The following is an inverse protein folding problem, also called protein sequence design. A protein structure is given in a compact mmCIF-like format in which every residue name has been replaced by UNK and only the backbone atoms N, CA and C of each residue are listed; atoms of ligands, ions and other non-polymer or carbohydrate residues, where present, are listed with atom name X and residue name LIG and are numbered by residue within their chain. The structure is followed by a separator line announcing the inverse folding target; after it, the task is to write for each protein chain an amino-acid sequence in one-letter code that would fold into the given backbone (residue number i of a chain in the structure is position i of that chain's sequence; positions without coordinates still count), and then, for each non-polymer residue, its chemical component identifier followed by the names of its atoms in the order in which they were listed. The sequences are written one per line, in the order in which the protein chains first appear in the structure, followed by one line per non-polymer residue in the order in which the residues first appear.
data_IF_226870979152
#
_entry.id   IF_226870979152
#
_cell.length_a   1.000
_cell.length_b   1.000
_cell.length_c   1.000
_cell.angle_alpha   90.00
_cell.angle_beta   90.00
_cell.angle_gamma   90.00
#
_symmetry.space_group_name_H-M   'P 1'
#
loop_
_entity.id
_entity.type
_entity.pdbx_description
1 polymer ?
#
# COMPACT_ATOMS: atom_id res chain seq x y z
N UNK A 1 -4.72 5.44 15.98
CA UNK A 1 -4.36 4.52 15.47
C UNK A 1 -4.90 3.00 16.59
N UNK A 2 -4.66 1.89 15.18
CA UNK A 2 -5.87 0.85 14.89
C UNK A 2 -4.84 -0.74 16.27
N UNK A 3 -5.80 -0.73 16.77
CA UNK A 3 -5.18 -2.25 17.75
C UNK A 3 -6.00 -3.19 16.63
N UNK A 4 -5.80 -4.31 17.52
CA UNK A 4 -6.32 -5.66 16.76
C UNK A 4 -7.78 -6.07 17.30
N UNK A 5 -8.26 -5.91 18.73
CA UNK A 5 -9.52 -6.16 19.17
C UNK A 5 -10.63 -5.12 18.61
N UNK A 6 -10.29 -3.52 18.63
CA UNK A 6 -10.94 -2.77 17.53
C UNK A 6 -11.07 -3.23 16.24
N UNK A 7 -9.94 -4.03 15.55
CA UNK A 7 -10.00 -3.82 14.12
C UNK A 7 -11.12 -5.15 14.38
N UNK A 8 -11.08 -6.07 14.94
CA UNK A 8 -12.13 -7.24 14.88
C UNK A 8 -13.77 -7.02 15.32
N UNK A 9 -13.79 -6.00 16.35
CA UNK A 9 -15.00 -5.88 16.21
C UNK A 9 -15.53 -5.12 15.08
N UNK A 10 -14.60 -4.02 14.38
CA UNK A 10 -15.20 -3.47 13.24
C UNK A 10 -15.53 -4.64 12.09
N UNK A 11 -14.60 -5.40 11.70
CA UNK A 11 -14.97 -6.44 10.86
C UNK A 11 -16.02 -7.32 11.16
N UNK A 12 -16.77 -7.69 12.52
CA UNK A 12 -17.77 -8.41 12.91
C UNK A 12 -19.14 -7.15 12.72
N UNK A 13 -18.92 -5.99 12.63
CA UNK A 13 -20.13 -5.11 12.37
C UNK A 13 -19.58 -4.60 11.20
N UNK A 14 -19.04 -4.35 9.94
CA UNK A 14 -19.25 -4.07 8.45
C UNK A 14 -19.55 -5.56 7.49
N UNK A 15 -18.62 -6.99 7.87
CA UNK A 15 -19.18 -7.93 7.19
C UNK A 15 -19.26 -9.19 8.43
N UNK A 16 -20.88 -9.14 9.12
CA UNK A 16 -21.00 -9.99 9.77
C UNK A 16 -21.71 -11.16 9.41
N UNK A 17 -21.49 -11.58 8.10
CA UNK A 17 -21.65 -12.62 7.05
C UNK A 17 -20.44 -13.53 6.98
N UNK A 18 -19.19 -12.57 7.05
CA UNK A 18 -18.02 -13.12 6.88
C UNK A 18 -17.81 -13.24 5.09
N UNK A 19 -18.26 -12.79 4.41
CA UNK A 19 -18.94 -13.12 2.67
C UNK A 19 -17.09 -12.29 2.24
N UNK A 20 -16.37 -13.35 1.57
CA UNK A 20 -14.86 -13.68 0.67
C UNK A 20 -15.27 -11.76 0.19
N UNK A 21 -14.28 -11.22 0.10
CA UNK A 21 -14.31 -9.93 -1.13
C UNK A 21 -15.41 -8.75 -0.31
N UNK A 22 -15.68 -9.12 0.83
CA UNK A 22 -17.04 -7.71 0.91
C UNK A 22 -16.66 -6.53 1.49
N UNK A 23 -15.31 -7.07 2.42
CA UNK A 23 -14.96 -6.33 3.60
C UNK A 23 -13.91 -6.30 3.03
N UNK A 24 -12.74 -4.61 2.99
CA UNK A 24 -11.61 -4.17 2.41
C UNK A 24 -11.05 -3.71 3.47
N UNK A 25 -9.75 -4.06 4.28
CA UNK A 25 -9.09 -3.10 4.94
C UNK A 25 -8.11 -2.43 4.12
N UNK A 26 -8.01 -0.74 4.55
CA UNK A 26 -6.97 -0.52 3.39
C UNK A 26 -5.65 0.35 4.81
N UNK A 27 -4.63 -0.31 4.79
CA UNK A 27 -3.80 0.34 5.56
C UNK A 27 -2.81 1.28 5.31
N UNK A 28 -2.65 2.43 5.97
CA UNK A 28 -1.87 3.69 5.69
C UNK A 28 -1.19 3.99 7.09
N UNK A 29 0.27 3.02 6.81
CA UNK A 29 1.41 3.26 7.98
C UNK A 29 2.18 3.74 8.15
N UNK A 30 2.67 4.58 6.94
CA UNK A 30 4.04 5.22 6.87
C UNK A 30 5.08 3.82 6.35
N UNK A 31 5.93 4.20 5.71
CA UNK A 31 7.13 3.48 5.66
C UNK A 31 7.79 2.63 6.74
N UNK A 32 7.84 3.83 7.94
CA UNK A 32 8.53 3.29 9.39
C UNK A 32 8.14 2.95 10.07
N UNK A 33 6.35 2.71 9.82
CA UNK A 33 5.71 1.99 11.08
C UNK A 33 5.21 0.47 10.37
N UNK A 34 5.08 0.46 8.71
CA UNK A 34 4.17 -0.46 8.45
C UNK A 34 4.79 -1.83 8.98
N UNK A 35 6.19 -2.34 8.69
CA UNK A 35 6.86 -3.40 9.34
C UNK A 35 6.67 -3.87 10.95
N UNK A 36 6.20 -2.76 11.90
CA UNK A 36 5.98 -2.62 13.27
C UNK A 36 4.62 -2.89 13.23
N UNK A 37 3.63 -2.05 12.26
CA UNK A 37 2.20 -2.29 12.95
C UNK A 37 1.41 -3.30 12.29
N UNK A 38 1.37 -3.28 11.19
CA UNK A 38 1.14 -4.40 10.44
C UNK A 38 0.94 -5.95 10.59
N UNK A 39 2.13 -6.71 10.79
CA UNK A 39 1.64 -8.04 11.28
C UNK A 39 0.89 -8.42 12.34
N UNK A 40 1.25 -7.29 13.46
CA UNK A 40 0.15 -7.93 14.61
C UNK A 40 -1.47 -8.06 14.41
N UNK A 41 -1.77 -7.30 13.27
CA UNK A 41 -3.16 -7.10 12.91
C UNK A 41 -3.53 -8.26 11.95
N UNK A 42 -2.89 -8.50 11.16
CA UNK A 42 -2.55 -9.71 10.05
C UNK A 42 -2.90 -10.92 10.96
N UNK A 43 -1.58 -11.25 11.98
CA UNK A 43 -2.18 -12.15 12.84
C UNK A 43 -3.62 -11.97 13.27
N UNK A 44 -4.07 -11.13 14.02
CA UNK A 44 -5.28 -11.38 14.58
C UNK A 44 -6.26 -11.24 13.70
N UNK A 45 -6.34 -10.94 12.35
CA UNK A 45 -7.60 -11.43 11.42
C UNK A 45 -7.49 -13.01 10.90
N UNK A 46 -6.41 -13.28 10.97
CA UNK A 46 -6.05 -14.37 10.49
C UNK A 46 -6.44 -15.69 11.27
N UNK A 47 -5.95 -15.57 12.91
CA UNK A 47 -6.92 -16.14 14.16
C UNK A 47 -7.64 -16.21 14.29
N UNK A 48 -8.36 -15.13 13.81
CA UNK A 48 -9.98 -14.42 13.55
C UNK A 48 -10.57 -15.53 12.67
N UNK A 49 -10.09 -16.24 11.55
CA UNK A 49 -10.76 -16.81 10.44
C UNK A 49 -11.30 -15.81 9.94
N UNK A 50 -11.49 -14.47 9.62
CA UNK A 50 -11.45 -13.66 8.72
C UNK A 50 -11.37 -13.27 7.37
N UNK A 51 -12.05 -13.00 6.63
CA UNK A 51 -12.40 -13.00 5.47
C UNK A 51 -12.71 -11.21 4.72
N UNK A 52 -11.10 -11.25 4.76
CA UNK A 52 -11.36 -9.79 4.22
C UNK A 52 -10.06 -9.52 3.13
N UNK A 53 -10.44 -8.21 1.96
CA UNK A 53 -9.43 -8.03 1.14
C UNK A 53 -8.42 -7.07 1.81
N UNK A 54 -6.52 -6.90 1.77
CA UNK A 54 -5.77 -6.29 2.04
C UNK A 54 -5.52 -5.31 1.19
N UNK A 55 -5.81 -3.83 1.91
CA UNK A 55 -4.55 -2.90 0.20
C UNK A 55 -4.00 -2.15 1.24
N UNK A 56 -2.76 -1.79 0.11
CA UNK A 56 -1.88 -0.90 0.98
C UNK A 56 -2.24 0.65 0.51
N UNK A 57 -2.24 1.39 1.27
CA UNK A 57 -2.59 2.83 1.16
C UNK A 57 -0.74 3.66 1.71
N UNK A 58 -0.27 3.56 0.20
CA UNK A 58 1.34 3.79 1.09
C UNK A 58 0.89 5.67 0.79
N UNK A 59 0.04 5.96 0.47
CA UNK A 59 0.24 7.47 0.56
C UNK A 59 0.21 8.07 1.75
N UNK A 60 -0.65 8.35 2.30
CA UNK A 60 -1.64 8.91 3.38
C UNK A 60 -0.06 9.24 4.84
N UNK A 61 -0.16 7.62 4.91
CA UNK A 61 1.06 7.56 6.01
C UNK A 61 2.16 8.25 5.49
N UNK A 62 2.45 8.95 4.46
CA UNK A 62 3.97 9.29 4.05
C UNK A 62 3.93 10.75 3.95
N UNK A 63 3.30 11.47 4.28
CA UNK A 63 2.92 13.29 3.89
C UNK A 63 3.97 13.61 4.47
N UNK A 64 4.87 14.56 4.25
CA UNK A 64 5.60 15.21 5.11
C UNK A 64 5.07 17.36 4.48
N UNK A 65 5.99 18.16 5.20
CA UNK A 65 5.58 19.27 4.58
C UNK A 65 7.10 20.09 4.51
N UNK A 66 7.38 20.57 3.33
CA UNK A 66 9.06 21.17 2.98
C UNK A 66 8.87 22.16 4.15
N UNK A 67 10.08 22.97 4.11
CA UNK A 67 10.38 24.10 4.85
C UNK A 67 9.44 25.35 4.33
N UNK A 68 9.05 25.51 3.17
CA UNK A 68 8.10 26.23 2.78
C UNK A 68 6.42 26.01 2.75
N UNK A 69 6.25 25.09 4.08
CA UNK A 69 5.25 24.19 4.34
C UNK A 69 4.06 23.87 3.19
N UNK A 70 4.89 23.54 2.36
CA UNK A 70 4.13 22.88 1.00
C UNK A 70 4.20 21.22 1.22
N UNK A 71 2.97 20.77 1.41
CA UNK A 71 2.86 19.15 1.25
C UNK A 71 3.07 18.43 0.13
N UNK A 72 4.60 17.42 0.44
CA UNK A 72 4.78 16.57 -0.38
C UNK A 72 4.81 15.31 0.18
N UNK A 73 4.84 14.27 -0.84
CA UNK A 73 5.14 12.39 -0.57
C UNK A 73 6.82 12.60 -1.04
N UNK A 74 7.44 11.70 -0.55
CA UNK A 74 8.80 10.67 -1.17
C UNK A 74 8.13 9.98 -1.79
N UNK A 75 8.64 9.84 -3.35
CA UNK A 75 8.26 8.25 -3.71
C UNK A 75 8.86 7.15 -3.32
N UNK A 76 10.29 7.28 -2.86
CA UNK A 76 10.79 6.49 -2.33
C UNK A 76 9.99 5.27 -0.88
N UNK A 77 9.45 6.63 0.07
CA UNK A 77 8.52 6.40 1.09
C UNK A 77 7.41 5.45 0.64
N UNK A 78 6.55 6.12 -0.37
CA UNK A 78 5.77 5.40 -0.95
C UNK A 78 5.77 3.83 -1.01
N UNK A 79 7.04 3.99 -2.57
CA UNK A 79 7.56 2.75 -2.75
C UNK A 79 7.87 1.43 -1.60
N UNK A 80 8.73 2.36 -0.01
CA UNK A 80 9.13 1.81 0.81
C UNK A 80 7.72 0.78 1.62
N UNK A 81 6.75 1.68 2.12
CA UNK A 81 5.52 1.27 2.35
C UNK A 81 4.93 0.16 1.72
N UNK A 82 4.65 0.15 0.34
CA UNK A 82 4.26 -1.06 -0.46
C UNK A 82 5.01 -2.31 -0.06
N UNK A 83 6.63 -2.37 -0.03
CA UNK A 83 7.59 -3.21 0.17
C UNK A 83 7.00 -3.63 1.40
N UNK A 84 6.87 -3.03 2.64
CA UNK A 84 6.79 -3.43 3.46
C UNK A 84 5.12 -4.08 4.24
N UNK A 85 4.48 -3.76 3.03
CA UNK A 85 3.07 -4.12 3.15
C UNK A 85 3.17 -5.68 2.52
N UNK A 86 3.74 -5.68 1.17
CA UNK A 86 4.29 -6.88 0.90
C UNK A 86 4.93 -8.02 2.03
N UNK A 87 5.54 -7.59 2.64
CA UNK A 87 6.82 -8.43 3.31
C UNK A 87 6.32 -8.81 4.52
N UNK A 88 5.19 -8.19 4.94
CA UNK A 88 4.38 -8.32 6.10
C UNK A 88 3.50 -9.58 5.65
N UNK A 89 2.89 -9.45 4.57
CA UNK A 89 2.17 -10.22 3.83
C UNK A 89 2.42 -11.63 3.81
N UNK A 90 4.00 -11.89 3.36
CA UNK A 90 4.58 -12.84 2.98
C UNK A 90 5.14 -13.42 4.41
N UNK A 91 6.02 -12.67 5.23
CA UNK A 91 5.84 -13.15 6.61
C UNK A 91 4.80 -13.80 7.36
N UNK A 92 3.77 -13.65 7.43
CA UNK A 92 2.48 -13.81 8.06
C UNK A 92 1.72 -14.73 7.21
N UNK A 93 2.02 -15.34 6.24
CA UNK A 93 1.67 -16.09 5.55
C UNK A 93 0.01 -16.07 4.39
N UNK A 94 -0.02 -14.54 4.49
CA UNK A 94 -1.30 -13.88 4.38
C UNK A 94 -1.16 -13.22 2.62
N UNK A 95 -2.24 -13.25 2.35
CA UNK A 95 -2.17 -12.21 1.06
C UNK A 95 -2.66 -11.06 0.98
N UNK A 96 -1.62 -10.06 0.20
CA UNK A 96 -1.55 -8.85 -0.36
C UNK A 96 -2.01 -8.40 -1.38
N UNK A 97 -3.58 -7.95 -0.80
CA UNK A 97 -4.84 -7.85 -1.81
C UNK A 97 -4.68 -6.53 -3.09
N UNK A 98 -3.58 -5.57 -2.86
CA UNK A 98 -3.48 -4.70 -4.17
C UNK A 98 -2.88 -3.58 -3.23
N UNK A 99 -2.98 -2.30 -4.04
CA UNK A 99 -2.52 -0.95 -3.48
C UNK A 99 -3.53 0.04 -3.57
N UNK A 100 -3.71 1.10 -2.62
CA UNK A 100 -4.87 2.05 -3.21
C UNK A 100 -4.01 3.25 -3.34
N UNK A 101 -3.97 4.10 -4.42
CA UNK A 101 -2.98 5.32 -4.49
C UNK A 101 -3.72 6.77 -5.45
N UNK A 102 -3.36 7.58 -4.97
CA UNK A 102 -3.93 9.29 -5.19
C UNK A 102 -3.25 9.30 -6.16
N UNK A 103 -3.64 9.74 -7.46
CA UNK A 103 -2.83 10.01 -8.84
C UNK A 103 -3.11 10.80 -9.76
N UNK A 104 -2.90 11.46 -10.50
CA UNK A 104 -3.25 12.08 -12.17
C UNK A 104 -2.70 11.95 -12.98
N UNK A 105 -3.26 11.78 -14.38
CA UNK A 105 -2.85 11.69 -15.69
C UNK A 105 -1.85 13.01 -16.18
N UNK A 106 -2.31 13.67 -15.91
CA UNK A 106 -1.03 15.31 -15.55
C UNK A 106 0.09 15.21 -15.03
N UNK A 107 1.33 15.78 -15.42
CA UNK A 107 2.50 16.17 -15.62
C UNK A 107 2.45 16.98 -14.52
N UNK A 108 2.13 16.58 -12.73
CA UNK A 108 2.32 17.31 -11.82
C UNK A 108 3.12 17.41 -11.17
N UNK A 109 3.91 18.25 -10.23
CA UNK A 109 4.93 17.96 -9.67
C UNK A 109 4.24 18.24 -7.85
N UNK A 110 4.02 17.26 -8.08
CA UNK A 110 3.19 17.22 -6.39
C UNK A 110 4.31 16.34 -5.56
N UNK A 111 4.10 15.51 -6.13
CA UNK A 111 5.10 14.22 -5.19
C UNK A 111 7.11 14.61 -5.54
N UNK A 112 7.70 14.45 -4.53
CA UNK A 112 9.25 14.02 -4.89
C UNK A 112 9.46 13.26 -5.35
N UNK A 113 11.11 12.44 -5.73
CA UNK A 113 11.66 11.55 -6.35
C UNK A 113 11.20 11.23 -7.75
N UNK A 114 11.04 9.16 -7.80
CA UNK A 114 10.57 8.91 -8.78
C UNK A 114 11.73 9.16 -9.80
N UNK A 115 11.44 8.59 -11.28
CA UNK A 115 12.50 8.76 -12.02
C UNK A 115 13.04 9.72 -12.38
N UNK A 116 12.29 10.66 -12.45
CA UNK A 116 12.73 12.25 -12.80
C UNK A 116 13.49 13.04 -11.67
N UNK A 117 13.55 12.21 -10.43
CA UNK A 117 14.29 12.63 -9.46
C UNK A 117 13.75 14.49 -9.10
N UNK A 118 12.10 14.36 -9.13
CA UNK A 118 11.67 16.18 -8.75
C UNK A 118 12.02 16.14 -7.07
N UNK A 119 12.49 17.53 -7.06
CA UNK A 119 12.96 17.82 -5.45
C UNK A 119 12.14 19.05 -5.24
N UNK A 120 11.80 19.37 -4.10
CA UNK A 120 11.33 20.19 -3.30
C UNK A 120 11.16 21.57 -4.11
N UNK A 121 12.20 22.44 -4.54
CA UNK A 121 12.43 22.91 -5.47
C UNK A 121 11.34 23.28 -6.89
N UNK A 122 10.92 21.89 -6.94
CA UNK A 122 10.51 21.47 -8.55
C UNK A 122 8.81 21.85 -8.13
N UNK A 123 8.32 21.76 -6.71
CA UNK A 123 7.05 21.78 -6.73
C UNK A 123 6.27 22.83 -7.03
N UNK A 124 6.86 24.00 -6.81
CA UNK A 124 5.88 25.51 -7.45
C UNK A 124 6.30 25.46 -8.64
N UNK A 125 6.55 24.54 -9.75
CA UNK A 125 6.29 24.36 -10.70
C UNK A 125 4.84 24.35 -11.41
N UNK A 126 3.79 23.05 -10.79
CA UNK A 126 2.64 22.71 -11.27
C UNK A 126 2.45 21.58 -10.02
N UNK A 127 1.77 22.71 -9.01
CA UNK A 127 0.76 22.15 -8.20
C UNK A 127 -0.01 22.45 -8.17
N UNK A 128 -1.32 21.58 -8.66
CA UNK A 128 -2.58 21.69 -9.05
C UNK A 128 -3.48 21.49 -7.55
N UNK A 129 -3.17 20.51 -6.95
CA UNK A 129 -4.07 20.24 -6.22
C UNK A 129 -4.20 20.64 -4.44
N UNK A 130 -5.61 20.58 -4.43
CA UNK A 130 -6.01 21.40 -3.24
C UNK A 130 -6.04 20.89 -1.93
N UNK A 131 -5.78 19.51 -1.87
CA UNK A 131 -5.83 18.70 -0.49
C UNK A 131 -4.69 18.35 -0.69
N UNK A 132 -4.00 16.75 -1.46
CA UNK A 132 -2.80 15.92 -1.00
C UNK A 132 -2.13 15.37 -1.85
N UNK A 133 -0.65 15.79 -2.23
CA UNK A 133 0.31 15.45 -3.22
C UNK A 133 -0.20 14.42 -3.96
N UNK A 134 -0.35 14.23 -5.40
CA UNK A 134 -0.79 12.76 -6.16
C UNK A 134 1.01 12.57 -6.72
N UNK A 135 0.79 11.47 -7.16
CA UNK A 135 1.44 10.79 -7.99
C UNK A 135 1.40 11.50 -9.56
N UNK A 136 2.21 12.08 -10.10
CA UNK A 136 1.74 11.99 -11.53
C UNK A 136 1.84 10.69 -12.15
N UNK A 137 1.63 11.03 -13.77
CA UNK A 137 1.17 9.96 -14.53
C UNK A 137 2.87 8.81 -14.73
N UNK A 138 3.81 9.72 -14.84
CA UNK A 138 5.22 9.11 -14.74
C UNK A 138 5.33 8.16 -13.68
N UNK A 139 5.14 8.71 -12.07
CA UNK A 139 5.34 8.07 -11.19
C UNK A 139 4.44 7.14 -10.81
N UNK A 140 3.31 7.64 -11.28
CA UNK A 140 2.47 6.17 -11.52
C UNK A 140 2.25 5.27 -12.10
N UNK A 141 2.95 5.12 -13.49
CA UNK A 141 2.86 4.18 -14.52
C UNK A 141 4.71 3.55 -13.42
N UNK A 142 5.74 4.46 -13.56
CA UNK A 142 6.99 3.34 -12.21
C UNK A 142 6.29 2.77 -11.37
N UNK A 143 5.56 3.29 -10.21
CA UNK A 143 4.89 2.40 -9.21
C UNK A 143 4.27 1.32 -9.90
N UNK A 144 3.62 1.21 -10.57
CA UNK A 144 2.81 -0.11 -10.99
C UNK A 144 3.95 -1.15 -11.60
N UNK A 145 5.18 -0.96 -12.79
CA UNK A 145 6.02 -1.90 -12.76
C UNK A 145 6.72 -2.21 -11.81
N UNK A 146 7.14 -1.27 -10.64
CA UNK A 146 7.66 -2.05 -9.20
C UNK A 146 6.49 -2.56 -8.40
N UNK A 147 5.47 -2.50 -8.61
CA UNK A 147 4.45 -3.36 -8.15
C UNK A 147 4.70 -4.89 -8.57
N UNK A 148 4.43 -5.02 -10.03
CA UNK A 148 4.56 -6.01 -10.93
C UNK A 148 5.65 -6.85 -10.30
N UNK A 149 6.75 -5.95 -10.58
CA UNK A 149 7.93 -7.52 -10.04
C UNK A 149 7.78 -7.72 -8.65
N UNK A 150 7.21 -6.91 -7.12
CA UNK A 150 7.39 -7.09 -6.77
C UNK A 150 6.12 -9.19 -6.62
N UNK A 151 5.08 -9.05 -7.30
CA UNK A 151 4.03 -9.73 -7.43
C UNK A 151 4.56 -10.83 -8.06
N UNK A 152 5.55 -10.69 -8.79
CA UNK A 152 6.75 -11.75 -9.85
C UNK A 152 7.62 -12.50 -8.90
N UNK A 153 8.16 -11.67 -8.02
CA UNK A 153 9.36 -12.19 -7.47
C UNK A 153 8.94 -13.11 -6.12
N UNK A 154 7.45 -12.92 -5.41
CA UNK A 154 6.88 -12.87 -4.62
C UNK A 154 5.77 -14.22 -4.91
N UNK A 155 5.20 -14.87 -5.93
CA UNK A 155 4.40 -15.59 -6.64
C UNK A 155 5.43 -17.20 -6.23
N UNK A 156 4.58 -17.46 -5.44
CA UNK A 156 4.65 -18.75 -5.14
C UNK A 156 4.51 -19.96 -6.65
N UNK A 157 5.48 -20.82 -6.89
CA UNK A 157 5.27 -21.40 -7.77
C UNK A 157 4.01 -22.56 -7.80
N UNK A 158 3.56 -22.49 -8.69
CA UNK A 158 1.95 -22.93 -8.56
C UNK A 158 2.30 -25.04 -8.23
N UNK A 159 2.20 -25.75 -7.30
CA UNK A 159 2.74 -26.94 -7.20
C UNK A 159 1.84 -27.86 -8.46
N UNK A 160 2.43 -27.79 -9.89
CA UNK A 160 1.98 -28.91 -10.68
C UNK A 160 1.88 -29.76 -9.69
N UNK A 161 0.10 -30.25 -10.00
CA UNK A 161 0.30 -32.07 -9.25
C UNK A 161 0.74 -32.97 -10.56
N UNK A 162 1.55 -33.78 -9.57
CA UNK A 162 2.01 -34.65 -10.42
C UNK A 162 0.91 -35.41 -11.12
N UNK A 163 1.35 -35.86 -12.40
CA UNK A 163 0.74 -36.44 -12.74
C UNK A 163 0.87 -37.42 -12.70
N UNK A 164 0.27 -38.71 -12.18
CA UNK A 164 0.37 -39.97 -11.96
C UNK A 164 0.41 -40.81 -13.46
N UNK A 165 1.49 -41.17 -13.26
CA UNK A 165 1.89 -42.09 -14.29
C UNK A 165 1.18 -43.15 -14.38
N UNK A 166 -0.19 -43.55 -15.17
CA UNK A 166 -0.45 -45.02 -15.53
C UNK A 166 0.82 -46.15 -16.41
#
# INVERSE_FOLDING_TARGET
TMDADDLLRLIDVLSPRDEPGRLTLISRMGAERVHAKLPPLLRAVTRAGRKVVWLCDPMHGNTISTANKVKTRSFDSILAEVRGFFDAHLAEGTWAGGVHVEMTGQEVTECVGGAHRLTEADLGGRYETFCDPRLNAEQSLELAFLVAEELKARRIPLRTPAVAAQ
#
